data_IF_243789087355
#
_entry.id   IF_243789087355
#
_cell.length_a   1.000
_cell.length_b   1.000
_cell.length_c   1.000
_cell.angle_alpha   90.00
_cell.angle_beta   90.00
_cell.angle_gamma   90.00
#
_symmetry.space_group_name_H-M   'P 1'
#
loop_
_entity.id
_entity.type
_entity.pdbx_description
1 polymer ?
#
# COMPACT_ATOMS: atom_id res chain seq x y z
N UNK A 1 -27.27 -4.27 -0.52
CA UNK A 1 -27.46 -5.07 -1.88
C UNK A 1 -28.87 -5.44 -1.24
N UNK A 2 -29.64 -6.02 -2.33
CA UNK A 2 -31.38 -6.17 -2.25
C UNK A 2 -31.22 -7.66 -2.18
N UNK A 3 -31.69 -8.21 -1.54
CA UNK A 3 -32.11 -9.92 -1.15
C UNK A 3 -33.98 -10.27 -1.18
N UNK A 4 -34.15 -11.03 -1.90
CA UNK A 4 -35.43 -11.31 -2.40
C UNK A 4 -35.58 -12.11 -0.70
N UNK A 5 -36.68 -11.68 -0.02
CA UNK A 5 -37.40 -12.49 0.94
C UNK A 5 -38.94 -12.44 0.71
N UNK A 6 -39.49 -13.80 0.25
CA UNK A 6 -41.00 -14.21 -0.24
C UNK A 6 -41.67 -13.20 -1.62
N UNK A 7 -40.89 -13.18 -2.47
CA UNK A 7 -41.35 -12.22 -3.48
C UNK A 7 -41.24 -10.84 -3.34
N UNK A 8 -40.52 -10.25 -1.99
CA UNK A 8 -40.10 -8.75 -1.42
C UNK A 8 -38.35 -8.36 -1.69
N UNK A 9 -37.67 -7.55 -1.98
CA UNK A 9 -36.95 -7.24 -2.41
C UNK A 9 -36.50 -6.48 -0.79
N UNK A 10 -35.68 -6.51 -0.20
CA UNK A 10 -35.31 -5.68 1.24
C UNK A 10 -33.50 -5.61 1.09
N UNK A 11 -33.63 -4.49 1.39
CA UNK A 11 -32.40 -3.55 1.00
C UNK A 11 -32.07 -4.22 3.00
N UNK A 12 -31.27 -5.35 3.43
CA UNK A 12 -30.52 -5.54 4.43
C UNK A 12 -29.46 -5.50 4.92
N UNK A 13 -28.87 -4.39 4.77
CA UNK A 13 -27.40 -3.50 4.40
C UNK A 13 -25.88 -4.39 4.39
N UNK A 14 -26.15 -5.72 4.12
CA UNK A 14 -24.74 -6.49 3.74
C UNK A 14 -23.95 -5.72 2.46
N UNK A 15 -22.60 -6.05 2.82
CA UNK A 15 -21.76 -5.45 2.18
C UNK A 15 -21.99 -4.06 1.19
N UNK A 16 -22.86 -3.47 2.11
CA UNK A 16 -23.20 -1.82 1.69
C UNK A 16 -22.06 -0.86 1.50
N UNK A 17 -21.58 0.05 1.16
CA UNK A 17 -21.23 1.06 0.91
C UNK A 17 -22.17 2.05 0.78
N UNK A 18 -21.65 3.00 1.72
CA UNK A 18 -22.55 4.97 1.94
C UNK A 18 -21.24 5.89 2.48
N UNK A 19 -21.85 6.51 2.71
CA UNK A 19 -21.26 7.73 2.83
C UNK A 19 -20.20 8.52 2.28
N UNK A 20 -20.01 8.03 0.91
CA UNK A 20 -19.10 8.11 0.33
C UNK A 20 -18.85 9.97 -0.42
N UNK A 21 -18.01 10.39 0.11
CA UNK A 21 -17.46 11.65 -0.15
C UNK A 21 -16.69 12.26 -0.55
N UNK A 22 -16.34 13.14 -1.74
CA UNK A 22 -14.36 13.15 -1.99
C UNK A 22 -13.79 14.62 -2.26
N UNK A 23 -13.24 14.70 -2.54
CA UNK A 23 -12.23 16.53 -2.28
C UNK A 23 -12.88 17.12 -3.72
N UNK A 24 -11.94 18.06 -3.70
CA UNK A 24 -12.37 18.81 -5.59
C UNK A 24 -11.47 18.04 -6.29
N UNK A 25 -10.02 17.23 -5.83
CA UNK A 25 -9.22 16.77 -7.23
C UNK A 25 -9.92 15.28 -6.69
N UNK A 26 -10.95 14.95 -6.68
CA UNK A 26 -11.50 13.84 -6.85
C UNK A 26 -10.75 12.89 -5.88
N UNK A 27 -10.37 13.11 -4.56
CA UNK A 27 -10.13 12.06 -3.83
C UNK A 27 -11.16 11.72 -2.56
N UNK A 28 -11.32 10.15 -2.21
CA UNK A 28 -12.29 9.97 -1.39
C UNK A 28 -11.91 10.62 0.20
N UNK A 29 -12.86 11.32 1.06
CA UNK A 29 -12.79 11.93 2.40
C UNK A 29 -13.24 11.32 3.15
N UNK A 30 -14.28 10.62 2.62
CA UNK A 30 -15.09 9.16 3.65
C UNK A 30 -15.60 8.52 2.92
N UNK A 31 -15.57 6.90 3.85
CA UNK A 31 -16.42 5.45 3.16
C UNK A 31 -16.72 5.16 4.16
N UNK A 32 -17.97 4.36 4.42
CA UNK A 32 -18.49 3.55 5.22
C UNK A 32 -18.56 1.85 4.63
N UNK A 33 -17.93 0.94 4.97
CA UNK A 33 -18.57 -0.43 4.71
C UNK A 33 -18.83 -0.83 5.56
N UNK A 34 -19.86 -1.90 5.52
CA UNK A 34 -20.63 -2.91 5.89
C UNK A 34 -20.04 -4.25 5.43
N UNK A 35 -20.07 -4.82 6.34
CA UNK A 35 -19.90 -6.68 6.40
C UNK A 35 -20.98 -7.53 6.09
N UNK A 36 -20.43 -8.61 6.02
CA UNK A 36 -21.93 -9.93 5.70
C UNK A 36 -22.55 -10.04 6.85
N UNK A 37 -23.40 -9.17 7.78
CA UNK A 37 -23.86 -8.98 8.74
C UNK A 37 -24.55 -8.10 8.79
N UNK A 38 -24.27 -6.76 7.98
CA UNK A 38 -24.97 -5.84 7.70
C UNK A 38 -24.83 -4.55 8.78
N UNK A 39 -23.52 -5.05 9.62
CA UNK A 39 -23.12 -3.93 10.36
C UNK A 39 -21.66 -2.95 10.08
N UNK A 40 -21.58 -2.39 10.50
CA UNK A 40 -20.27 -1.31 9.93
C UNK A 40 -18.99 -2.09 10.40
N UNK A 41 -18.01 -2.44 9.09
CA UNK A 41 -16.91 -2.94 9.33
C UNK A 41 -15.90 -1.76 9.19
N UNK A 42 -15.70 -0.52 8.26
CA UNK A 42 -15.20 0.22 8.49
C UNK A 42 -15.79 1.68 8.24
N UNK A 43 -15.47 2.57 9.15
CA UNK A 43 -15.99 3.95 8.95
C UNK A 43 -14.33 4.63 9.06
N UNK A 44 -14.55 5.24 7.50
CA UNK A 44 -12.91 5.71 7.30
C UNK A 44 -13.02 6.78 7.05
N UNK A 45 -12.36 7.80 7.58
CA UNK A 45 -11.74 9.29 7.02
C UNK A 45 -10.80 9.42 6.55
N UNK A 46 -10.45 9.96 5.64
CA UNK A 46 -9.20 10.21 4.83
C UNK A 46 -8.76 11.63 4.77
N UNK A 47 -7.12 11.62 4.99
CA UNK A 47 -6.72 13.24 5.59
C UNK A 47 -5.67 12.98 3.90
N UNK A 48 -4.98 14.09 3.57
CA UNK A 48 -4.64 14.33 2.09
C UNK A 48 -3.57 15.31 2.44
N UNK A 49 -2.21 15.04 2.44
CA UNK A 49 -0.68 15.87 2.49
C UNK A 49 -1.25 17.35 1.90
N UNK A 50 -0.95 18.33 1.84
CA UNK A 50 -0.53 19.58 1.43
C UNK A 50 -0.20 20.04 0.72
N UNK A 51 0.18 20.98 -0.56
CA UNK A 51 1.02 21.69 -1.20
C UNK A 51 0.93 20.45 -2.09
N UNK A 52 2.42 20.55 -2.28
CA UNK A 52 3.44 19.30 -3.13
C UNK A 52 2.46 18.00 -3.75
N UNK A 53 1.72 17.60 -2.40
CA UNK A 53 1.59 16.12 -2.79
C UNK A 53 -0.34 15.90 -2.51
N UNK A 54 -1.21 16.99 -3.23
CA UNK A 54 -2.10 16.86 -2.59
C UNK A 54 -3.23 15.62 -2.75
N UNK A 55 -2.37 14.55 -2.95
CA UNK A 55 -3.31 13.56 -3.55
C UNK A 55 -2.78 12.35 -2.75
N UNK A 56 -1.59 12.59 -2.35
CA UNK A 56 -1.28 11.67 -0.99
C UNK A 56 -1.43 11.49 0.56
N UNK A 57 -2.35 10.12 0.77
CA UNK A 57 -2.80 10.24 1.92
C UNK A 57 -2.25 10.47 3.15
N UNK A 58 -2.22 11.41 4.25
CA UNK A 58 -1.33 12.05 5.46
C UNK A 58 -1.71 11.05 6.45
N UNK A 59 -3.12 10.97 6.54
CA UNK A 59 -3.93 10.02 7.86
C UNK A 59 -5.29 9.09 7.15
N UNK A 60 -4.98 8.10 7.87
CA UNK A 60 -6.94 7.47 7.77
C UNK A 60 -7.47 7.17 9.41
N UNK A 61 -8.25 7.50 9.46
CA UNK A 61 -9.72 7.06 10.48
C UNK A 61 -10.33 5.84 10.41
N UNK A 62 -10.18 4.95 10.92
CA UNK A 62 -11.02 3.83 10.44
C UNK A 62 -11.37 3.42 11.86
N UNK A 63 -12.89 3.69 12.23
CA UNK A 63 -13.49 3.49 13.25
C UNK A 63 -13.09 4.34 14.69
N UNK A 64 -12.21 5.42 14.92
CA UNK A 64 -11.85 5.73 15.69
C UNK A 64 -10.36 5.91 15.64
N UNK A 65 -9.65 4.97 14.98
CA UNK A 65 -7.98 4.28 14.95
C UNK A 65 -7.30 5.67 13.98
N UNK A 66 -6.53 6.43 14.11
CA UNK A 66 -6.02 7.01 13.11
C UNK A 66 -4.64 5.90 13.24
N UNK A 67 -4.63 6.06 11.53
CA UNK A 67 -3.04 5.51 10.97
C UNK A 67 -2.47 6.67 9.85
N UNK A 68 -1.17 7.20 10.59
CA UNK A 68 -0.72 8.03 9.86
C UNK A 68 0.51 7.66 8.63
N UNK A 69 0.47 8.15 7.66
CA UNK A 69 1.70 8.20 6.74
C UNK A 69 2.83 9.30 6.28
N UNK A 70 3.71 8.85 5.68
CA UNK A 70 4.48 9.56 5.30
C UNK A 70 5.48 9.70 3.85
N UNK A 71 5.59 10.29 3.04
CA UNK A 71 6.50 10.36 2.19
C UNK A 71 7.60 11.55 2.04
N UNK A 72 8.84 10.97 1.03
CA UNK A 72 10.26 12.21 1.12
C UNK A 72 9.55 13.23 0.05
N UNK A 73 10.30 13.86 -0.39
CA UNK A 73 10.30 15.16 -1.75
C UNK A 73 10.00 14.56 -2.71
N UNK A 74 10.30 13.34 -3.09
CA UNK A 74 10.13 12.78 -4.34
C UNK A 74 8.70 12.24 -5.17
N UNK A 75 7.91 11.92 -3.30
CA UNK A 75 6.53 11.43 -3.27
C UNK A 75 6.96 9.99 -2.93
N UNK A 76 7.52 9.10 -2.57
CA UNK A 76 7.60 7.72 -1.91
C UNK A 76 7.79 7.81 -0.02
N UNK A 77 6.71 6.57 -0.02
CA UNK A 77 5.97 6.68 0.86
C UNK A 77 6.90 6.02 1.89
N UNK A 78 7.84 6.65 2.82
CA UNK A 78 8.58 6.42 3.75
C UNK A 78 7.93 5.85 5.26
N UNK A 79 6.58 5.75 5.59
CA UNK A 79 6.13 5.42 6.45
C UNK A 79 4.85 4.91 6.68
N UNK A 80 4.32 3.40 6.80
CA UNK A 80 2.87 3.32 6.59
C UNK A 80 2.76 2.75 7.73
N UNK A 81 1.92 3.64 8.37
CA UNK A 81 1.13 3.57 10.03
C UNK A 81 0.23 2.41 10.05
N UNK A 82 -0.29 2.17 8.80
CA UNK A 82 -1.16 0.85 8.83
C UNK A 82 -0.64 -0.60 9.00
N UNK A 83 0.29 -0.82 7.89
CA UNK A 83 1.05 -1.79 8.35
C UNK A 83 2.90 -1.68 9.48
N UNK A 84 2.63 -0.53 9.86
CA UNK A 84 3.32 -0.04 11.13
C UNK A 84 5.18 -0.81 10.27
N UNK A 85 5.43 -0.08 8.97
CA UNK A 85 6.80 -0.29 8.40
C UNK A 85 7.21 0.74 8.17
N UNK A 86 8.56 1.18 7.73
CA UNK A 86 8.92 2.63 7.45
C UNK A 86 10.46 2.04 6.31
N UNK A 87 10.31 2.87 5.23
CA UNK A 87 10.70 2.51 3.92
C UNK A 87 12.13 3.40 3.44
N UNK A 88 12.82 3.28 3.47
CA UNK A 88 14.50 3.56 2.73
C UNK A 88 13.96 3.66 1.40
N UNK A 89 14.79 4.39 0.40
CA UNK A 89 15.01 4.45 -0.99
C UNK A 89 16.36 4.63 -1.50
N UNK A 90 16.65 4.50 -2.42
CA UNK A 90 18.06 4.70 -3.01
C UNK A 90 17.95 5.80 -3.87
N UNK A 91 19.39 5.84 -4.58
CA UNK A 91 19.18 7.30 -5.43
C UNK A 91 18.32 7.41 -6.92
N UNK A 92 17.59 5.89 -6.72
CA UNK A 92 17.19 5.99 -7.93
C UNK A 92 15.45 5.56 -7.94
N UNK A 93 14.88 5.80 -6.70
CA UNK A 93 13.78 5.71 -5.94
C UNK A 93 13.46 4.46 -5.86
N UNK A 94 14.11 3.14 -5.70
CA UNK A 94 13.58 1.77 -5.20
C UNK A 94 13.83 1.96 -4.54
N UNK A 95 12.86 1.10 -3.70
CA UNK A 95 12.86 0.89 -2.25
C UNK A 95 14.30 0.25 -1.68
N UNK A 96 15.24 0.55 -1.17
CA UNK A 96 16.73 0.20 -0.59
C UNK A 96 16.52 -0.63 0.95
N UNK A 97 15.42 -0.47 1.90
CA UNK A 97 15.16 -1.10 3.00
C UNK A 97 13.88 -0.87 3.05
N UNK A 98 13.01 -1.73 3.45
CA UNK A 98 11.57 -2.14 4.53
C UNK A 98 11.99 -2.86 5.74
N UNK A 99 12.05 -1.77 6.93
CA UNK A 99 11.99 -2.42 8.67
C UNK A 99 10.67 -2.02 9.23
N UNK A 100 10.27 -3.40 9.59
CA UNK A 100 9.32 -3.23 10.81
C UNK A 100 9.62 -4.08 12.23
N UNK A 101 9.38 -3.32 13.37
CA UNK A 101 10.18 -3.51 14.68
C UNK A 101 11.43 -4.11 14.58
N UNK A 102 11.74 -5.56 14.29
CA UNK A 102 13.06 -5.76 14.95
C UNK A 102 13.46 -6.47 13.53
N UNK A 103 12.75 -6.85 12.59
CA UNK A 103 12.66 -7.33 11.47
C UNK A 103 13.19 -6.25 9.80
N UNK A 104 13.81 -6.57 9.06
CA UNK A 104 14.74 -5.49 8.41
C UNK A 104 14.49 -6.68 7.03
N UNK A 105 13.56 -6.33 6.20
CA UNK A 105 14.59 -6.40 4.51
C UNK A 105 14.91 -5.24 3.61
N UNK A 106 16.04 -5.89 3.08
CA UNK A 106 16.91 -4.99 2.23
C UNK A 106 17.45 -5.56 0.67
N UNK A 107 17.77 -4.61 -0.05
CA UNK A 107 17.36 -4.97 -1.54
C UNK A 107 18.75 -4.32 -2.01
N UNK A 108 19.38 -5.50 -2.83
CA UNK A 108 20.34 -4.58 -3.56
C UNK A 108 19.80 -4.85 -5.48
N UNK A 109 20.21 -3.52 -5.68
CA UNK A 109 20.10 -3.00 -7.25
C UNK A 109 21.72 -2.60 -7.82
N UNK A 110 21.26 -3.26 -9.38
CA UNK A 110 22.35 -2.80 -10.03
C UNK A 110 21.84 -1.04 -10.90
N UNK A 111 22.70 -0.35 -10.88
CA UNK A 111 22.95 0.98 -11.47
C UNK A 111 21.67 0.95 -12.64
N UNK A 112 21.18 -0.09 -13.26
CA UNK A 112 19.99 -0.07 -14.29
C UNK A 112 18.89 -0.22 -13.65
N UNK A 113 18.85 -0.89 -12.02
CA UNK A 113 17.38 -0.80 -12.07
C UNK A 113 16.95 -2.40 -11.57
N UNK A 114 17.83 -2.84 -12.10
CA UNK A 114 17.83 -4.53 -11.90
C UNK A 114 17.90 -5.13 -10.46
N UNK A 115 16.76 -5.69 -9.81
CA UNK A 115 17.49 -6.67 -8.65
C UNK A 115 18.01 -7.51 -8.80
N UNK A 116 19.53 -7.10 -7.39
CA UNK A 116 20.58 -8.12 -7.49
C UNK A 116 19.53 -9.19 -6.32
N UNK A 117 19.97 -8.86 -5.34
CA UNK A 117 19.24 -9.46 -3.79
C UNK A 117 18.55 -8.89 -3.03
N UNK A 118 17.58 -10.03 -2.35
CA UNK A 118 17.35 -9.38 -1.04
C UNK A 118 17.74 -10.00 -0.16
N UNK A 119 17.84 -9.22 0.86
CA UNK A 119 17.97 -9.98 2.65
C UNK A 119 17.16 -9.69 3.68
N UNK A 120 16.47 -11.26 4.20
CA UNK A 120 15.83 -10.83 5.22
C UNK A 120 16.12 -11.40 6.30
N UNK A 121 16.79 -10.58 7.80
CA UNK A 121 17.44 -10.97 8.41
C UNK A 121 18.62 -11.39 8.45
N UNK A 122 19.12 -12.80 8.25
CA UNK A 122 20.17 -13.01 8.04
C UNK A 122 20.61 -14.18 7.10
N UNK A 123 19.36 -14.00 6.20
CA UNK A 123 18.93 -14.79 5.12
C UNK A 123 19.18 -14.07 3.72
N UNK A 124 20.08 -14.19 2.62
CA UNK A 124 20.68 -13.37 1.31
C UNK A 124 20.05 -14.29 0.30
N UNK A 125 18.79 -14.08 -0.28
CA UNK A 125 18.29 -14.62 -1.94
C UNK A 125 19.08 -13.92 -2.90
N UNK A 126 19.69 -14.66 -4.01
CA UNK A 126 20.19 -13.56 -5.34
C UNK A 126 19.56 -13.74 -6.62
N UNK A 127 19.31 -12.73 -7.01
CA UNK A 127 18.10 -12.85 -8.01
C UNK A 127 19.57 -13.37 -9.58
N UNK A 128 19.47 -14.72 -9.83
CA UNK A 128 20.38 -14.42 -11.27
C UNK A 128 19.43 -14.66 -12.04
N UNK A 129 19.90 -13.23 -12.92
CA UNK A 129 19.53 -13.47 -14.35
C UNK A 129 20.51 -14.19 -15.09
N UNK A 130 20.14 -15.58 -15.72
CA UNK A 130 20.53 -16.42 -16.65
C UNK A 130 20.61 -15.53 -17.90
N UNK A 131 21.41 -15.24 -18.38
CA UNK A 131 21.89 -14.30 -18.79
C UNK A 131 22.88 -15.25 -19.82
N UNK A 132 21.89 -15.94 -21.26
CA UNK A 132 22.64 -16.65 -22.12
C UNK A 132 23.56 -16.41 -22.75
N UNK A 133 24.79 -16.71 -22.50
CA UNK A 133 26.08 -16.17 -22.98
C UNK A 133 25.82 -17.32 -23.99
N UNK A 134 25.97 -17.40 -25.33
CA UNK A 134 26.11 -18.04 -26.22
C UNK A 134 27.99 -18.53 -25.96
N UNK A 135 27.85 -19.54 -25.74
CA UNK A 135 29.39 -20.56 -26.01
C UNK A 135 29.79 -20.67 -27.09
N UNK A 136 30.50 -19.86 -27.35
CA UNK A 136 31.19 -19.19 -28.66
C UNK A 136 32.67 -19.22 -28.62
N UNK A 137 32.96 -20.08 -28.36
CA UNK A 137 34.84 -20.40 -28.97
C UNK A 137 35.22 -21.43 -28.09
N UNK A 138 35.14 -22.55 -29.22
CA UNK A 138 36.50 -23.20 -29.37
C UNK A 138 36.80 -23.07 -30.79
N UNK A 139 37.89 -22.41 -30.82
CA UNK A 139 39.14 -22.73 -32.07
C UNK A 139 40.19 -23.17 -31.39
#
# INVERSE_FOLDING_TARGET
MYKENKGEWTNDNRYKVSGLTYDQNGNIKTLIRNNSSGTILHDLTYTYANASNANAVSSIVNNGNTKNFSYDENGNMISDGNRGVTISYNEINLPKEISKSSEIISYIFAANGEKLAMKVGSSLTYYLFRRLVPLFARV
#
